data_IF_097734031164
#
_entry.id   IF_097734031164
#
_cell.length_a   1.000
_cell.length_b   1.000
_cell.length_c   1.000
_cell.angle_alpha   90.00
_cell.angle_beta   90.00
_cell.angle_gamma   90.00
#
_symmetry.space_group_name_H-M   'P 1'
#
loop_
_entity.id
_entity.type
_entity.pdbx_description
1 polymer ?
#
# COMPACT_ATOMS: atom_id res chain seq x y z
N UNK A 1 15.95 -5.01 17.17
CA UNK A 1 14.68 -6.14 16.71
C UNK A 1 13.94 -5.81 14.81
N UNK A 2 14.52 -4.38 14.84
CA UNK A 2 14.21 -3.70 13.71
C UNK A 2 15.14 -4.49 12.54
N UNK A 3 16.30 -5.06 12.89
CA UNK A 3 17.37 -5.40 12.04
C UNK A 3 16.78 -6.53 11.81
N UNK A 4 16.34 -7.64 12.66
CA UNK A 4 15.85 -9.01 12.61
C UNK A 4 14.77 -8.75 11.49
N UNK A 5 13.90 -7.99 11.53
CA UNK A 5 12.51 -7.65 10.59
C UNK A 5 12.66 -7.37 9.09
N UNK A 6 13.68 -6.59 9.13
CA UNK A 6 14.41 -6.10 7.85
C UNK A 6 14.72 -7.59 7.32
N UNK A 7 15.97 -8.23 7.96
CA UNK A 7 16.43 -9.71 7.95
C UNK A 7 15.47 -10.67 7.32
N UNK A 8 14.63 -10.60 7.69
CA UNK A 8 12.98 -11.79 7.49
C UNK A 8 12.80 -10.84 6.23
N UNK A 9 12.75 -9.75 5.97
CA UNK A 9 11.92 -8.98 4.62
C UNK A 9 12.87 -9.29 3.54
N UNK A 10 14.12 -8.97 3.53
CA UNK A 10 15.03 -9.58 2.35
C UNK A 10 15.09 -11.19 2.01
N UNK A 11 15.04 -12.07 3.21
CA UNK A 11 14.36 -13.21 2.59
C UNK A 11 13.73 -13.86 2.10
N UNK A 12 12.76 -13.08 2.22
CA UNK A 12 11.07 -13.05 1.67
C UNK A 12 11.28 -12.74 0.26
N UNK A 13 11.60 -11.75 0.48
CA UNK A 13 11.94 -11.19 -1.11
C UNK A 13 12.54 -11.82 -2.28
N UNK A 14 13.74 -12.27 -1.70
CA UNK A 14 14.06 -13.24 -2.67
C UNK A 14 13.56 -14.38 -2.74
N UNK A 15 13.50 -15.22 -1.41
CA UNK A 15 12.53 -16.37 -1.64
C UNK A 15 11.34 -16.53 -2.62
N UNK A 16 10.31 -15.32 -2.65
CA UNK A 16 9.57 -15.09 -3.77
C UNK A 16 10.32 -14.40 -5.22
N UNK A 17 10.66 -14.12 -5.54
CA UNK A 17 11.59 -13.71 -6.44
C UNK A 17 12.38 -15.26 -7.45
N UNK A 18 13.00 -15.97 -6.10
CA UNK A 18 13.26 -17.19 -6.57
C UNK A 18 11.83 -18.27 -7.48
N UNK A 19 11.03 -18.46 -6.49
CA UNK A 19 9.46 -19.07 -7.29
C UNK A 19 8.92 -18.49 -8.17
N UNK A 20 8.80 -17.07 -8.25
CA UNK A 20 7.89 -16.77 -9.15
C UNK A 20 8.14 -16.25 -10.05
N UNK A 21 9.71 -17.18 -10.52
CA UNK A 21 10.38 -16.47 -12.20
C UNK A 21 10.77 -14.89 -12.26
N UNK A 22 11.21 -14.58 -11.21
CA UNK A 22 11.61 -13.36 -11.20
C UNK A 22 10.61 -12.27 -11.33
N UNK A 23 9.15 -12.80 -11.26
CA UNK A 23 8.35 -11.33 -10.91
C UNK A 23 8.58 -10.94 -9.96
N UNK A 24 8.87 -9.68 -10.12
CA UNK A 24 8.81 -8.27 -9.39
C UNK A 24 7.43 -7.72 -9.01
N UNK A 25 6.78 -7.57 -10.02
CA UNK A 25 5.04 -7.30 -9.83
C UNK A 25 4.42 -8.11 -9.68
N UNK A 26 4.60 -9.54 -8.78
CA UNK A 26 4.08 -11.00 -8.08
C UNK A 26 3.45 -10.04 -7.05
N UNK A 27 2.05 -9.94 -6.39
CA UNK A 27 1.90 -10.17 -5.38
C UNK A 27 2.60 -9.93 -4.17
N UNK A 28 2.78 -11.23 -3.95
CA UNK A 28 3.57 -11.71 -2.87
C UNK A 28 5.36 -10.48 -2.70
N UNK A 29 5.81 -10.53 -4.00
CA UNK A 29 6.90 -9.85 -3.61
C UNK A 29 6.68 -8.41 -3.28
N UNK A 30 5.43 -7.72 -4.09
CA UNK A 30 5.30 -6.05 -4.17
C UNK A 30 4.90 -5.87 -2.47
N UNK A 31 4.06 -7.21 -1.71
CA UNK A 31 3.79 -6.77 0.07
C UNK A 31 4.63 -7.00 0.78
N UNK A 32 6.17 -7.87 0.11
CA UNK A 32 7.22 -7.71 0.93
C UNK A 32 7.77 -6.29 0.85
N UNK A 33 8.23 -5.73 -0.50
CA UNK A 33 8.52 -4.80 -0.91
C UNK A 33 8.10 -3.32 0.03
N UNK A 34 7.04 -3.54 0.36
CA UNK A 34 6.45 -2.51 0.96
C UNK A 34 6.73 -2.41 2.13
N UNK A 35 6.92 -3.34 3.00
CA UNK A 35 7.35 -3.46 4.70
C UNK A 35 8.58 -3.59 4.27
N UNK A 36 9.93 -3.83 3.20
CA UNK A 36 10.86 -3.70 3.63
C UNK A 36 11.23 -2.09 3.38
N UNK A 37 10.47 -1.11 2.48
CA UNK A 37 10.66 0.11 2.46
C UNK A 37 9.92 0.86 3.54
N UNK A 38 9.03 0.24 4.39
CA UNK A 38 8.67 1.32 5.87
C UNK A 38 9.72 0.58 6.88
N UNK A 39 9.76 -0.67 6.96
CA UNK A 39 10.88 -0.65 7.54
C UNK A 39 12.62 -0.12 7.38
N UNK A 40 12.80 0.32 6.72
CA UNK A 40 13.72 1.08 6.11
C UNK A 40 13.32 2.58 6.69
N UNK A 41 12.65 3.29 6.67
CA UNK A 41 11.80 4.42 6.98
C UNK A 41 11.82 4.62 8.49
N UNK A 42 11.48 3.28 9.18
CA UNK A 42 10.89 3.24 10.69
C UNK A 42 12.80 3.56 11.13
N UNK A 43 13.64 2.47 10.89
CA UNK A 43 15.44 2.40 10.74
C UNK A 43 15.76 3.97 10.61
N UNK A 44 15.50 4.67 9.73
CA UNK A 44 16.01 5.91 9.77
C UNK A 44 15.70 6.89 10.70
N UNK A 45 14.62 6.80 11.38
CA UNK A 45 13.76 7.90 12.44
C UNK A 45 13.68 6.98 13.46
N UNK A 46 14.35 6.01 14.10
CA UNK A 46 13.95 5.36 14.97
C UNK A 46 14.54 5.74 16.14
N UNK A 47 15.38 6.95 16.17
CA UNK A 47 16.40 7.68 16.98
C UNK A 47 15.16 8.84 17.50
N UNK A 48 14.45 9.36 16.78
CA UNK A 48 13.14 10.58 16.95
C UNK A 48 12.25 10.09 17.48
N UNK A 49 11.79 8.87 16.61
CA UNK A 49 10.67 8.19 17.42
C UNK A 49 10.30 7.61 18.86
N UNK A 50 11.48 7.21 18.98
CA UNK A 50 11.89 6.17 20.11
C UNK A 50 11.39 4.96 20.00
N UNK A 51 11.17 4.26 18.70
CA UNK A 51 10.17 3.00 18.19
C UNK A 51 10.83 1.74 19.33
N UNK A 52 10.06 0.82 19.99
CA UNK A 52 10.36 0.10 20.40
C UNK A 52 9.39 -0.71 19.54
N UNK A 53 9.91 -1.84 18.89
CA UNK A 53 9.11 -2.98 18.22
C UNK A 53 9.36 -4.14 19.38
N UNK A 54 8.24 -4.58 19.37
CA UNK A 54 7.82 -5.83 20.07
C UNK A 54 7.92 -7.23 19.29
N UNK A 55 8.17 -8.45 19.36
CA UNK A 55 8.30 -9.66 19.54
C UNK A 55 6.77 -9.84 18.46
N UNK A 56 5.78 -9.44 19.42
CA UNK A 56 4.35 -9.55 18.48
C UNK A 56 3.89 -9.16 17.33
N UNK A 57 4.78 -7.54 17.18
CA UNK A 57 4.82 -6.55 15.60
C UNK A 57 5.43 -7.79 14.71
N UNK A 58 6.63 -8.17 15.20
CA UNK A 58 7.21 -8.87 14.07
C UNK A 58 6.85 -10.20 13.49
N UNK A 59 6.18 -11.00 14.25
CA UNK A 59 4.93 -12.14 14.31
C UNK A 59 3.99 -11.87 13.37
N UNK A 60 3.62 -10.72 13.95
CA UNK A 60 2.47 -10.11 12.56
C UNK A 60 3.35 -10.12 10.97
N UNK A 61 4.13 -9.16 11.06
CA UNK A 61 4.51 -8.78 9.95
C UNK A 61 4.79 -9.97 9.08
N UNK A 62 5.61 -10.63 9.78
CA UNK A 62 6.36 -11.62 8.83
C UNK A 62 5.34 -12.69 8.46
N UNK A 63 4.37 -12.97 9.79
CA UNK A 63 3.29 -13.81 8.83
C UNK A 63 2.23 -13.82 8.27
N UNK A 64 1.65 -12.44 8.14
CA UNK A 64 1.24 -11.59 7.02
C UNK A 64 2.02 -11.63 5.96
N UNK A 65 3.37 -11.69 5.47
CA UNK A 65 3.78 -11.55 4.36
C UNK A 65 4.07 -13.31 4.08
N UNK A 66 4.28 -14.02 5.04
CA UNK A 66 4.37 -15.58 4.51
C UNK A 66 2.90 -15.85 3.92
N UNK A 67 2.10 -15.20 4.45
CA UNK A 67 0.46 -15.99 3.85
C UNK A 67 0.41 -15.82 2.68
N UNK A 68 0.76 -14.35 2.41
CA UNK A 68 1.17 -14.06 0.84
C UNK A 68 1.60 -15.25 0.12
N UNK A 69 2.93 -15.23 0.31
CA UNK A 69 4.11 -15.54 -0.06
C UNK A 69 3.57 -17.58 -0.58
N UNK A 70 2.80 -17.99 0.54
CA UNK A 70 2.49 -19.34 0.59
C UNK A 70 1.49 -19.17 -0.67
N UNK A 71 0.43 -18.54 -0.76
CA UNK A 71 -0.98 -18.09 -1.74
C UNK A 71 -0.37 -17.89 -2.61
N UNK A 72 0.58 -16.89 -2.82
CA UNK A 72 1.06 -16.76 -4.57
C UNK A 72 1.99 -18.09 -4.82
N UNK A 73 2.48 -18.89 -4.24
CA UNK A 73 3.46 -19.64 -5.01
C UNK A 73 2.45 -20.88 -5.29
N UNK A 74 0.83 -21.23 -4.42
CA UNK A 74 -0.01 -21.94 -4.51
C UNK A 74 -0.62 -22.04 -5.66
N UNK A 75 -0.70 -20.68 -6.02
CA UNK A 75 -1.74 -19.97 -7.29
C UNK A 75 -0.42 -20.22 -8.13
N UNK A 76 0.74 -19.92 -8.02
CA UNK A 76 1.44 -20.00 -9.74
C UNK A 76 1.83 -21.93 -9.41
N UNK A 77 1.37 -22.42 -8.87
CA UNK A 77 2.07 -23.76 -8.74
C UNK A 77 0.40 -24.13 -9.49
N UNK A 78 -0.31 -24.48 -8.51
CA UNK A 78 -1.74 -24.54 -9.79
C UNK A 78 -1.92 -23.82 -10.82
N UNK A 79 -1.56 -22.71 -11.54
CA UNK A 79 -1.97 -22.19 -12.39
C UNK A 79 -0.91 -22.79 -13.56
N UNK A 80 0.46 -23.21 -13.01
CA UNK A 80 1.38 -23.63 -14.16
C UNK A 80 1.02 -25.10 -14.33
N UNK A 81 0.19 -25.60 -13.17
CA UNK A 81 -0.06 -27.22 -14.17
C UNK A 81 -1.20 -27.04 -14.63
N UNK A 82 -2.27 -25.82 -14.40
CA UNK A 82 -3.11 -25.92 -15.62
C UNK A 82 -2.73 -25.59 -17.40
N UNK A 83 -1.80 -24.22 -16.86
CA UNK A 83 -1.65 -24.37 -18.10
C UNK A 83 -0.29 -24.45 -19.12
N UNK A 84 0.79 -24.77 -17.79
CA UNK A 84 1.82 -25.68 -18.52
C UNK A 84 1.79 -27.48 -18.99
N UNK A 85 0.46 -27.79 -18.95
CA UNK A 85 -0.55 -28.89 -20.12
C UNK A 85 -1.02 -28.57 -21.13
N UNK A 86 -1.02 -27.21 -21.68
CA UNK A 86 -1.31 -26.62 -22.63
C UNK A 86 -0.19 -26.34 -23.51
N UNK A 87 0.33 -27.08 -24.31
CA UNK A 87 1.44 -27.06 -25.40
C UNK A 87 1.91 -25.29 -25.77
N UNK A 88 3.09 -25.62 -25.18
CA UNK A 88 4.42 -24.48 -25.15
C UNK A 88 4.26 -23.86 -26.22
N UNK A 89 3.50 -24.03 -27.28
CA UNK A 89 3.17 -23.81 -29.39
C UNK A 89 2.22 -23.29 -29.35
N UNK A 90 1.40 -22.57 -28.13
CA UNK A 90 0.60 -21.99 -27.87
C UNK A 90 0.81 -20.76 -27.35
N UNK A 91 1.80 -20.18 -28.33
CA UNK A 91 2.13 -18.54 -28.10
C UNK A 91 0.85 -18.09 -28.18
N UNK A 92 0.38 -17.61 -26.49
CA UNK A 92 -0.59 -17.11 -25.88
C UNK A 92 0.05 -15.41 -26.66
N UNK A 93 -0.84 -15.27 -27.47
CA UNK A 93 -0.52 -13.84 -28.16
C UNK A 93 -1.04 -12.93 -27.07
N UNK A 94 0.49 -12.43 -26.26
CA UNK A 94 -0.27 -11.53 -25.82
C UNK A 94 -0.34 -9.74 -25.75
N UNK A 95 -2.21 -10.34 -26.08
CA UNK A 95 -3.62 -9.16 -26.32
C UNK A 95 -3.22 -8.20 -25.18
N UNK A 96 -2.00 -7.24 -25.65
CA UNK A 96 -1.84 -6.20 -24.83
C UNK A 96 -2.98 -5.28 -24.54
N UNK A 97 -3.74 -5.42 -23.46
CA UNK A 97 -4.39 -4.62 -22.77
C UNK A 97 -4.59 -3.09 -23.34
N UNK A 98 -4.89 -2.75 -24.38
CA UNK A 98 -4.55 -1.16 -24.54
C UNK A 98 -6.14 -0.70 -24.26
N UNK A 99 -5.57 -0.48 -22.81
CA UNK A 99 -6.92 0.74 -22.43
C UNK A 99 -6.35 2.51 -23.27
N UNK A 100 -7.98 3.14 -23.34
CA UNK A 100 -7.84 3.81 -24.29
C UNK A 100 -7.76 4.92 -23.72
N UNK A 101 -7.00 6.16 -24.15
CA UNK A 101 -6.33 7.45 -23.44
C UNK A 101 -7.55 7.54 -22.95
N UNK A 102 -8.64 8.23 -23.25
CA UNK A 102 -9.53 8.89 -22.64
C UNK A 102 -9.90 8.58 -20.91
N UNK A 103 -9.94 6.94 -20.74
CA UNK A 103 -10.63 6.36 -19.70
C UNK A 103 -9.05 6.67 -18.55
N UNK A 104 -7.37 7.12 -19.07
CA UNK A 104 -6.51 6.94 -18.19
C UNK A 104 -6.67 8.08 -17.98
N UNK A 105 -7.35 9.35 -18.67
CA UNK A 105 -7.67 10.94 -18.29
C UNK A 105 -8.63 10.69 -17.31
N UNK A 106 -9.93 10.57 -17.52
CA UNK A 106 -10.84 10.17 -16.63
C UNK A 106 -10.83 9.91 -15.44
N UNK A 107 -9.68 8.73 -15.12
CA UNK A 107 -9.51 8.20 -13.56
C UNK A 107 -8.37 9.24 -13.50
N UNK A 108 -7.71 9.78 -13.83
CA UNK A 108 -6.56 11.29 -13.64
C UNK A 108 -7.46 12.11 -12.80
N UNK A 109 -8.54 12.33 -13.56
CA UNK A 109 -9.06 13.97 -12.79
C UNK A 109 -9.82 13.46 -11.91
N UNK A 110 -10.69 12.26 -11.81
CA UNK A 110 -11.07 11.56 -10.08
C UNK A 110 -10.17 11.32 -9.43
N UNK A 111 -8.80 11.12 -9.44
CA UNK A 111 -7.46 11.02 -8.67
C UNK A 111 -7.60 12.45 -8.14
N UNK A 112 -7.35 13.50 -8.79
CA UNK A 112 -7.36 14.96 -8.78
C UNK A 112 -8.37 15.58 -7.55
N UNK A 113 -9.83 15.65 -8.00
CA UNK A 113 -10.87 15.94 -7.32
C UNK A 113 -10.93 15.13 -5.83
N UNK A 114 -10.12 14.34 -6.06
CA UNK A 114 -10.46 12.97 -4.41
C UNK A 114 -8.83 13.95 -3.74
N UNK A 115 -7.90 14.67 -4.30
CA UNK A 115 -6.69 15.10 -3.81
C UNK A 115 -7.09 16.22 -2.70
N UNK A 116 -8.07 16.87 -3.82
CA UNK A 116 -8.93 18.42 -3.29
C UNK A 116 -9.30 18.19 -2.52
N UNK A 117 -10.77 16.78 -2.27
CA UNK A 117 -11.34 16.79 -1.54
C UNK A 117 -10.96 16.52 0.02
N UNK A 118 -9.90 15.78 0.06
CA UNK A 118 -8.84 15.11 0.98
C UNK A 118 -8.27 16.49 1.35
N UNK A 119 -7.46 17.45 0.96
CA UNK A 119 -7.12 18.76 1.23
C UNK A 119 -8.22 19.48 1.97
N UNK A 120 -9.25 19.34 1.42
CA UNK A 120 -10.35 20.32 1.83
C UNK A 120 -10.90 19.75 3.14
N UNK A 121 -11.04 18.58 3.25
CA UNK A 121 -11.52 17.85 4.68
C UNK A 121 -10.32 18.11 5.52
N UNK A 122 -9.04 18.25 5.32
CA UNK A 122 -8.34 18.16 6.40
C UNK A 122 -8.03 19.57 6.66
N UNK A 123 -8.14 20.71 6.03
CA UNK A 123 -8.19 21.57 6.26
C UNK A 123 -9.30 22.22 7.33
N UNK A 124 -10.76 21.74 7.18
CA UNK A 124 -11.50 22.13 7.80
C UNK A 124 -11.83 21.33 9.21
N UNK A 125 -11.40 20.11 9.37
CA UNK A 125 -10.63 19.46 10.44
C UNK A 125 -10.23 20.29 11.36
N UNK A 126 -9.20 20.54 10.25
CA UNK A 126 -8.19 21.40 11.46
C UNK A 126 -8.83 22.68 11.69
N UNK A 127 -9.45 23.63 10.91
CA UNK A 127 -10.33 24.99 11.63
C UNK A 127 -11.16 24.24 12.23
N UNK A 128 -12.04 23.80 12.45
CA UNK A 128 -12.95 23.52 13.83
C UNK A 128 -12.16 23.26 14.82
N UNK A 129 -10.88 22.36 14.77
CA UNK A 129 -10.08 22.03 16.05
C UNK A 129 -9.14 23.34 16.96
N UNK A 130 -8.89 24.04 15.47
CA UNK A 130 -7.88 25.03 16.25
C UNK A 130 -8.26 26.15 15.19
N UNK A 131 -7.25 27.23 15.79
CA UNK A 131 -7.73 29.26 14.71
C UNK A 131 -5.96 28.67 13.73
N UNK A 132 -5.48 27.54 14.38
CA UNK A 132 -4.27 27.56 13.10
C UNK A 132 -4.27 27.23 11.67
N UNK A 133 -5.47 27.90 11.32
CA UNK A 133 -5.72 27.54 9.74
C UNK A 133 -4.19 27.49 8.58
N UNK A 134 -3.35 28.65 8.82
CA UNK A 134 -2.33 29.36 8.56
C UNK A 134 -1.16 28.31 8.58
N UNK A 135 -0.99 27.33 9.44
CA UNK A 135 0.30 26.41 9.62
C UNK A 135 0.97 25.69 8.13
N UNK A 136 1.95 25.53 8.13
CA UNK A 136 2.57 24.63 7.15
C UNK A 136 2.06 23.26 6.69
N UNK A 137 1.52 23.02 5.73
CA UNK A 137 1.12 21.48 5.33
C UNK A 137 1.89 20.25 6.60
N UNK A 138 3.27 20.49 6.28
CA UNK A 138 3.61 19.39 7.56
C UNK A 138 3.16 18.73 8.75
N UNK A 139 3.10 20.70 9.61
CA UNK A 139 2.30 20.49 10.51
C UNK A 139 1.12 20.47 10.47
N UNK A 140 -0.09 20.80 9.74
CA UNK A 140 -1.14 20.67 9.95
C UNK A 140 -1.57 19.31 9.29
N UNK A 141 -1.20 18.33 8.95
CA UNK A 141 -0.73 16.99 9.23
C UNK A 141 -0.65 16.18 10.36
N UNK A 142 0.23 16.82 11.15
CA UNK A 142 0.65 16.14 12.22
C UNK A 142 -0.82 16.40 12.95
N UNK A 143 -1.26 17.82 13.30
CA UNK A 143 -2.44 18.10 14.26
C UNK A 143 -3.40 17.04 13.73
N UNK A 144 -3.83 17.19 12.43
CA UNK A 144 -5.07 16.59 11.81
C UNK A 144 -4.85 15.17 12.29
N UNK A 145 -3.64 14.16 11.93
CA UNK A 145 -3.20 12.65 12.55
C UNK A 145 -3.60 12.97 14.22
N UNK A 146 -2.91 13.41 14.85
CA UNK A 146 -3.23 14.02 16.46
C UNK A 146 -4.68 14.01 16.78
N UNK A 147 -5.53 14.84 16.25
CA UNK A 147 -6.83 14.58 16.34
C UNK A 147 -7.47 13.18 15.71
N UNK A 148 -7.02 12.85 14.99
CA UNK A 148 -7.88 11.40 13.77
C UNK A 148 -7.65 10.56 14.53
N UNK A 149 -5.97 10.20 14.73
CA UNK A 149 -5.81 8.80 15.36
C UNK A 149 -5.88 9.28 16.81
N UNK A 150 -5.46 10.16 17.94
CA UNK A 150 -5.24 9.77 19.39
C UNK A 150 -6.55 10.38 20.13
N UNK A 151 -8.02 11.20 19.40
CA UNK A 151 -9.04 11.60 20.03
C UNK A 151 -8.24 12.81 20.87
N UNK A 152 -7.39 13.11 20.81
CA UNK A 152 -6.76 14.71 21.47
C UNK A 152 -7.61 15.82 21.73
N UNK A 153 -9.02 15.48 20.70
CA UNK A 153 -10.32 16.92 20.87
C UNK A 153 -11.10 15.88 21.26
N UNK A 154 -12.35 16.65 22.25
CA UNK A 154 -13.58 16.06 22.03
C UNK A 154 -14.47 16.07 21.17
N UNK A 155 -14.26 16.26 19.93
CA UNK A 155 -14.38 16.67 18.83
C UNK A 155 -14.53 15.28 17.91
N UNK A 156 -15.70 13.97 17.98
CA UNK A 156 -15.94 12.90 17.03
C UNK A 156 -15.81 13.29 15.12
N UNK A 157 -14.62 13.54 14.55
CA UNK A 157 -14.20 12.89 13.69
C UNK A 157 -14.77 12.37 12.44
N UNK A 158 -15.69 11.84 12.07
CA UNK A 158 -15.65 10.69 11.26
C UNK A 158 -15.74 11.35 9.71
N UNK A 159 -14.98 10.80 9.43
CA UNK A 159 -14.74 10.95 7.46
C UNK A 159 -15.62 10.29 6.59
N UNK A 160 -15.81 11.75 6.10
CA UNK A 160 -17.21 11.55 5.16
C UNK A 160 -16.97 10.01 4.24
N UNK A 161 -17.89 9.52 4.50
CA UNK A 161 -18.04 8.12 3.50
C UNK A 161 -17.85 8.14 1.94
N UNK A 162 -18.14 9.08 1.15
CA UNK A 162 -17.76 9.62 -0.07
C UNK A 162 -16.48 9.65 -0.65
N UNK A 163 -15.55 10.14 0.74
CA UNK A 163 -14.16 10.58 0.77
C UNK A 163 -13.64 8.83 0.90
N UNK A 164 -13.67 8.16 1.85
CA UNK A 164 -13.34 7.30 2.00
C UNK A 164 -13.58 5.60 1.41
N UNK A 165 -14.87 5.92 0.13
CA UNK A 165 -14.75 4.87 -0.85
C UNK A 165 -14.29 5.16 -2.25
N UNK A 166 -14.46 6.79 -2.50
CA UNK A 166 -13.44 6.94 -3.27
C UNK A 166 -12.19 6.54 -3.47
N UNK A 167 -11.49 6.87 -1.81
CA UNK A 167 -10.15 6.61 -1.33
C UNK A 167 -9.52 5.16 -1.90
N UNK A 168 -10.44 4.05 -1.39
CA UNK A 168 -10.68 2.47 -1.63
C UNK A 168 -10.48 2.56 -3.59
N UNK A 169 -11.18 2.73 -3.54
CA UNK A 169 -11.79 2.66 -5.06
C UNK A 169 -10.44 3.29 -6.19
N UNK A 170 -9.76 4.33 -5.70
CA UNK A 170 -8.25 5.14 -6.45
C UNK A 170 -7.28 3.78 -5.99
N UNK A 171 -7.16 3.58 -4.47
CA UNK A 171 -6.28 2.43 -4.55
C UNK A 171 -6.70 1.41 -5.28
N UNK A 172 -7.50 0.27 -5.59
CA UNK A 172 -8.37 -0.62 -6.57
C UNK A 172 -7.83 -0.46 -7.74
N UNK A 173 -7.97 0.73 -8.49
CA UNK A 173 -7.56 1.08 -9.99
C UNK A 173 -6.60 1.35 -10.03
N UNK A 174 -5.34 2.03 -8.89
CA UNK A 174 -3.89 1.82 -8.83
C UNK A 174 -3.23 0.13 -8.78
N UNK A 175 -4.06 -0.55 -8.44
CA UNK A 175 -3.69 -1.82 -8.51
C UNK A 175 -3.61 -2.62 -9.70
N UNK A 176 -5.09 -2.10 -10.46
CA UNK A 176 -5.07 -3.09 -11.61
C UNK A 176 -4.54 -2.37 -12.79
N UNK A 177 -4.07 -0.91 -12.81
CA UNK A 177 -3.46 -0.32 -13.57
C UNK A 177 -1.73 -0.78 -13.59
N UNK A 178 -1.16 -1.87 -12.52
CA UNK A 178 0.05 -2.18 -12.42
C UNK A 178 -0.23 -3.70 -13.37
N UNK A 179 -1.18 -4.00 -13.52
CA UNK A 179 -1.32 -5.34 -14.39
C UNK A 179 -2.15 -5.84 -15.52
N UNK A 180 -2.11 -4.11 -16.27
CA UNK A 180 -3.09 -4.02 -17.47
C UNK A 180 -1.73 -2.82 -18.09
#
# INVERSE_FOLDING_TARGET
>A
MLYLLLLFLILLMLLTLMILDKDIFSPSFIVCAVFFLSTLGCIVNARYWKTEISMATILVIVGGCLVFSVIGIVCNSCCKNIYGKRNANEIFELKLIKVDNWKIVLILLVNLVLIYLQIKFVNNVIAMASSKSLLSWGMKMEYYRNIVSYDSSNLHIVIPSYINILNKASMILSYIFVYI
#
